data_IF_342700486860
#
_entry.id   IF_342700486860
#
_cell.length_a   1.000
_cell.length_b   1.000
_cell.length_c   1.000
_cell.angle_alpha   90.00
_cell.angle_beta   90.00
_cell.angle_gamma   90.00
#
_symmetry.space_group_name_H-M   'P 1'
#
loop_
_entity.id
_entity.type
_entity.pdbx_description
1 polymer ?
#
# COMPACT_ATOMS: atom_id res chain seq x y z
N UNK A 1 -4.75 27.86 15.65
CA UNK A 1 -4.99 27.42 14.28
C UNK A 1 -3.55 26.60 14.21
N UNK A 2 -3.77 25.42 14.41
CA UNK A 2 -2.88 24.37 14.04
C UNK A 2 -2.77 24.32 12.49
N UNK A 3 -1.66 24.99 11.89
CA UNK A 3 -1.88 24.54 10.39
C UNK A 3 -1.01 23.10 10.11
N UNK A 4 -2.65 22.59 9.52
CA UNK A 4 -2.28 21.13 9.20
C UNK A 4 -1.61 21.53 7.61
N UNK A 5 -0.55 21.52 7.92
CA UNK A 5 0.34 21.50 6.29
C UNK A 5 0.52 20.17 6.22
N UNK A 6 -0.52 20.03 4.90
CA UNK A 6 -0.31 18.88 4.34
C UNK A 6 0.74 18.90 3.73
N UNK A 7 2.25 17.91 4.37
CA UNK A 7 3.34 17.64 4.24
C UNK A 7 3.24 16.25 3.63
N UNK A 8 3.17 16.45 1.77
CA UNK A 8 3.62 15.02 1.32
C UNK A 8 4.44 14.42 2.28
N UNK A 9 4.75 13.00 2.68
CA UNK A 9 5.88 12.05 2.68
C UNK A 9 6.46 12.30 1.71
N UNK A 10 8.10 12.84 2.04
CA UNK A 10 8.92 13.17 1.46
C UNK A 10 9.50 11.52 1.06
N UNK A 11 10.24 11.38 -0.22
CA UNK A 11 10.90 10.43 -0.63
C UNK A 11 12.19 9.94 0.71
N UNK A 12 11.90 8.59 1.05
CA UNK A 12 12.51 8.36 1.88
C UNK A 12 12.41 8.22 3.19
N UNK A 13 11.35 9.09 3.66
CA UNK A 13 10.98 8.59 5.19
C UNK A 13 9.87 7.66 5.72
N UNK A 14 10.59 7.48 6.76
CA UNK A 14 10.53 6.40 7.84
C UNK A 14 10.29 7.15 8.79
N UNK A 15 8.83 6.32 9.36
CA UNK A 15 7.79 6.57 10.37
C UNK A 15 8.30 5.43 11.43
N UNK A 16 8.29 5.20 12.86
CA UNK A 16 8.05 4.60 13.40
C UNK A 16 7.10 4.54 14.16
N UNK A 17 6.59 3.17 14.74
CA UNK A 17 5.48 3.34 15.71
C UNK A 17 5.55 3.91 16.89
N UNK A 18 6.41 4.43 17.17
CA UNK A 18 6.95 5.16 18.38
C UNK A 18 6.36 6.56 18.74
N UNK A 19 5.98 7.56 17.23
CA UNK A 19 5.41 8.43 17.19
C UNK A 19 3.92 7.90 17.16
N UNK A 20 3.20 7.87 17.56
CA UNK A 20 1.72 7.34 17.02
C UNK A 20 1.12 8.47 16.42
N UNK A 21 1.09 9.54 16.90
CA UNK A 21 0.46 10.74 15.62
C UNK A 21 1.19 10.10 14.38
N UNK A 22 2.57 10.83 14.48
CA UNK A 22 3.01 10.70 12.45
C UNK A 22 2.94 9.32 12.19
N UNK A 23 2.76 8.08 13.44
CA UNK A 23 2.22 6.60 12.52
C UNK A 23 1.04 6.60 12.26
N UNK A 24 0.00 6.88 12.74
CA UNK A 24 -1.51 7.36 12.25
C UNK A 24 -1.44 8.26 10.89
N UNK A 25 -0.68 9.15 10.87
CA UNK A 25 -0.71 9.92 9.48
C UNK A 25 -0.07 9.12 8.47
N UNK A 26 0.96 8.43 8.76
CA UNK A 26 2.08 7.24 7.79
C UNK A 26 1.03 6.49 7.08
N UNK A 27 -0.04 5.96 8.04
CA UNK A 27 -1.05 4.54 7.39
C UNK A 27 -1.84 5.59 6.56
N UNK A 28 -2.40 6.42 6.81
CA UNK A 28 -3.29 7.46 5.63
C UNK A 28 -2.60 7.87 4.54
N UNK A 29 -0.86 8.09 4.77
CA UNK A 29 -0.46 8.43 3.51
C UNK A 29 -0.35 7.34 2.59
N UNK A 30 0.05 6.27 3.43
CA UNK A 30 0.21 5.02 2.57
C UNK A 30 -0.59 4.19 1.60
N UNK A 31 -1.66 4.38 2.40
CA UNK A 31 -3.22 4.34 1.02
C UNK A 31 -3.44 5.52 -0.24
N UNK A 32 -2.87 6.80 0.19
CA UNK A 32 -2.85 7.85 -0.72
C UNK A 32 -1.77 7.89 -1.69
N UNK A 33 -0.30 6.90 -0.96
CA UNK A 33 0.77 7.18 -1.91
C UNK A 33 0.69 6.79 -3.17
N UNK A 34 0.08 5.77 -3.43
CA UNK A 34 -0.17 4.89 -4.92
C UNK A 34 1.26 4.59 -5.28
N UNK A 35 2.15 4.06 -4.30
CA UNK A 35 3.45 4.14 -4.55
C UNK A 35 3.88 2.75 -3.55
N UNK A 36 5.08 2.31 -3.78
CA UNK A 36 6.03 0.98 -3.15
C UNK A 36 5.85 1.55 -1.71
N UNK A 37 5.26 0.68 -0.68
CA UNK A 37 5.57 0.87 0.19
C UNK A 37 6.82 -0.03 0.80
N UNK A 38 7.51 -0.18 1.89
CA UNK A 38 7.98 -0.93 2.91
C UNK A 38 8.00 -1.11 3.97
N UNK A 39 7.16 -2.12 4.81
CA UNK A 39 6.63 -2.25 5.80
C UNK A 39 7.77 -2.89 6.93
N UNK A 40 8.53 -2.38 7.38
CA UNK A 40 9.31 -3.39 8.46
C UNK A 40 8.26 -3.35 9.75
N UNK A 41 8.70 -5.13 10.25
CA UNK A 41 8.11 -5.67 10.85
C UNK A 41 9.04 -6.38 12.04
N UNK A 42 8.92 -6.86 12.83
CA UNK A 42 9.63 -7.23 13.58
C UNK A 42 10.70 -8.45 13.24
N UNK A 43 10.34 -9.23 12.12
CA UNK A 43 11.09 -10.09 11.40
C UNK A 43 11.73 -9.81 10.50
N UNK A 44 10.99 -9.49 9.38
CA UNK A 44 11.50 -8.70 8.12
C UNK A 44 10.70 -7.59 7.50
N UNK A 45 11.51 -6.99 6.42
CA UNK A 45 11.24 -5.74 5.95
C UNK A 45 10.34 -6.04 4.53
N UNK A 46 9.24 -5.65 4.48
CA UNK A 46 8.16 -6.28 3.02
C UNK A 46 7.96 -5.44 2.17
N UNK A 47 8.71 -5.13 1.26
CA UNK A 47 8.10 -3.99 -0.20
C UNK A 47 6.59 -4.67 -0.71
N UNK A 48 5.74 -3.70 -0.64
CA UNK A 48 3.93 -4.14 -0.56
C UNK A 48 3.55 -2.70 -1.07
N UNK A 49 2.65 -3.40 -1.57
CA UNK A 49 1.33 -1.76 -2.60
C UNK A 49 0.40 -1.99 -1.23
N UNK A 50 0.05 -0.49 -0.76
CA UNK A 50 -0.69 -0.40 0.25
C UNK A 50 -2.09 0.07 -0.63
N UNK A 51 -3.36 -0.39 -0.32
CA UNK A 51 -4.52 0.19 -1.16
C UNK A 51 -5.76 0.34 0.17
N UNK A 52 -5.33 0.10 1.57
CA UNK A 52 -6.99 -0.36 2.15
C UNK A 52 -6.56 -0.22 4.00
N UNK A 53 -7.22 0.49 4.22
CA UNK A 53 -6.23 0.67 5.68
C UNK A 53 -7.92 0.76 6.14
N UNK A 54 -8.36 -0.38 7.27
CA UNK A 54 -9.77 -0.19 8.64
C UNK A 54 -9.83 1.19 8.85
N UNK A 55 -11.41 1.35 8.82
CA UNK A 55 -11.40 2.59 9.65
C UNK A 55 -10.96 2.42 11.08
N UNK A 56 -10.77 1.95 11.40
CA UNK A 56 -9.89 1.84 12.72
C UNK A 56 -8.76 2.45 13.05
N UNK A 57 -7.65 2.26 11.61
CA UNK A 57 -6.61 2.22 11.73
C UNK A 57 -5.95 0.68 12.14
N UNK A 58 -6.19 -0.29 12.60
CA UNK A 58 -6.33 -1.24 13.12
C UNK A 58 -5.65 -2.24 12.11
N UNK A 59 -5.72 -2.50 10.80
CA UNK A 59 -5.35 -3.58 9.74
C UNK A 59 -5.58 -2.67 8.79
N UNK A 60 -4.38 -3.20 7.79
CA UNK A 60 -3.49 -3.10 6.87
C UNK A 60 -3.52 -4.06 5.86
N UNK A 61 -4.22 -3.81 4.78
CA UNK A 61 -4.45 -4.53 3.04
C UNK A 61 -3.40 -4.05 2.77
N UNK A 62 -2.38 -5.31 2.11
CA UNK A 62 -1.19 -4.84 1.33
C UNK A 62 -1.57 -5.86 0.54
N UNK A 63 0.03 -5.48 -0.90
CA UNK A 63 -0.20 -6.76 -1.95
C UNK A 63 1.43 -6.84 -1.71
N UNK A 64 2.25 -8.19 -2.06
CA UNK A 64 3.06 -8.00 -2.42
C UNK A 64 3.88 -8.16 -3.74
N UNK A 65 5.23 -8.15 -3.96
CA UNK A 65 5.19 -8.04 -5.38
C UNK A 65 5.42 -9.63 -6.59
N UNK A 66 5.79 -10.71 -4.89
CA UNK A 66 5.51 -12.11 -5.75
C UNK A 66 4.49 -12.24 -5.32
N UNK A 67 3.24 -11.93 -4.76
CA UNK A 67 2.01 -12.36 -4.41
C UNK A 67 0.58 -11.44 -4.30
N UNK A 68 0.39 -11.40 -4.91
CA UNK A 68 -0.74 -10.60 -5.26
C UNK A 68 -1.78 -10.68 -4.73
N UNK A 69 -1.93 -11.32 -3.53
CA UNK A 69 -2.90 -11.61 -2.88
C UNK A 69 -3.05 -10.33 -1.48
N UNK A 70 -4.29 -10.16 -1.25
CA UNK A 70 -4.60 -8.94 -0.53
C UNK A 70 -4.61 -10.36 1.03
N UNK A 71 -3.08 -9.45 1.48
CA UNK A 71 -3.18 -9.79 2.95
C UNK A 71 -3.11 -8.88 3.68
N UNK A 72 -3.76 -9.23 4.75
CA UNK A 72 -4.33 -8.10 6.28
C UNK A 72 -2.75 -8.36 6.78
N UNK A 73 -2.28 -6.96 7.33
CA UNK A 73 -1.31 -7.55 8.47
C UNK A 73 -1.94 -6.29 9.65
N UNK A 74 -2.08 -6.49 10.78
CA UNK A 74 -2.58 -5.86 11.78
C UNK A 74 -1.30 -4.50 12.03
N UNK A 75 -1.85 -3.61 12.59
CA UNK A 75 -1.13 -2.34 12.51
C UNK A 75 0.01 -2.64 13.32
N UNK A 76 -0.36 -3.27 15.10
CA UNK A 76 0.65 -3.60 15.61
C UNK A 76 1.97 -4.57 15.26
N UNK A 77 2.03 -5.25 14.27
CA UNK A 77 3.08 -6.41 13.75
C UNK A 77 3.82 -5.13 13.09
N UNK A 78 3.53 -4.04 12.39
CA UNK A 78 4.22 -2.83 11.47
C UNK A 78 5.27 -1.93 12.84
N UNK A 79 6.28 -2.08 12.67
CA UNK A 79 7.52 -1.38 13.70
C UNK A 79 7.77 -0.17 13.31
N UNK A 80 7.61 0.05 11.58
CA UNK A 80 8.30 0.93 10.94
C UNK A 80 7.49 1.23 9.26
N UNK A 81 7.35 2.16 9.27
CA UNK A 81 6.29 2.23 7.52
C UNK A 81 7.43 3.04 6.68
N UNK A 82 8.27 2.97 5.95
CA UNK A 82 9.12 3.73 5.06
C UNK A 82 8.43 3.51 4.05
N UNK A 83 8.80 5.00 3.43
CA UNK A 83 7.86 5.34 2.30
C UNK A 83 9.45 5.20 1.13
N UNK A 84 9.62 4.30 0.35
CA UNK A 84 10.03 4.26 -1.05
C UNK A 84 10.14 4.64 -1.76
N UNK A 85 10.57 5.47 -2.21
CA UNK A 85 10.05 6.77 -3.30
C UNK A 85 10.63 6.72 -4.60
N UNK A 86 11.03 5.31 -4.59
CA UNK A 86 12.06 5.37 -5.30
C UNK A 86 11.56 5.66 -7.29
N UNK A 87 10.16 5.34 -7.25
CA UNK A 87 9.24 5.24 -8.67
C UNK A 87 8.05 6.14 -8.52
N UNK A 88 8.01 6.97 -7.32
CA UNK A 88 6.78 7.91 -7.43
C UNK A 88 6.81 8.82 -8.26
N UNK A 89 7.42 8.78 -9.31
CA UNK A 89 7.59 10.10 -10.92
C UNK A 89 6.79 9.56 -11.81
N UNK A 90 7.02 8.38 -12.26
CA UNK A 90 6.66 7.87 -13.29
C UNK A 90 5.40 7.02 -13.85
N UNK A 91 4.30 7.31 -13.15
CA UNK A 91 3.40 5.98 -12.98
C UNK A 91 3.38 4.88 -13.15
N UNK A 92 4.95 4.15 -13.37
CA UNK A 92 5.65 3.22 -13.66
C UNK A 92 5.42 1.92 -12.57
N UNK A 93 5.91 2.53 -11.67
CA UNK A 93 5.24 1.18 -10.11
C UNK A 93 3.82 0.99 -10.06
N UNK A 94 2.88 1.75 -10.29
CA UNK A 94 1.25 1.37 -10.39
C UNK A 94 1.25 0.33 -11.56
N UNK A 95 1.35 0.19 -13.02
CA UNK A 95 1.56 0.27 -14.18
C UNK A 95 2.03 -1.09 -13.81
N UNK A 96 3.05 -1.21 -13.26
CA UNK A 96 3.81 -2.70 -12.79
C UNK A 96 3.03 -3.95 -12.02
N UNK A 97 2.49 -2.92 -11.02
CA UNK A 97 1.36 -3.88 -10.45
C UNK A 97 0.07 -4.23 -11.20
N UNK A 98 -0.47 -3.53 -12.22
CA UNK A 98 -1.31 -3.59 -12.46
C UNK A 98 -0.95 -5.02 -13.72
N UNK A 99 0.44 -4.58 -14.41
CA UNK A 99 0.68 -5.78 -15.30
C UNK A 99 0.72 -7.17 -14.54
N UNK A 100 1.23 -7.05 -13.45
CA UNK A 100 1.18 -8.34 -12.88
C UNK A 100 0.26 -8.75 -12.19
N UNK A 101 -1.02 -8.20 -12.09
CA UNK A 101 -2.09 -8.71 -11.85
C UNK A 101 -2.74 -9.07 -12.56
N UNK A 102 -2.71 -8.29 -13.76
CA UNK A 102 -3.11 -9.14 -15.15
C UNK A 102 -2.56 -10.33 -15.84
N UNK A 103 -1.15 -10.53 -15.60
CA UNK A 103 -0.46 -11.64 -16.04
C UNK A 103 -0.64 -12.81 -15.11
N UNK A 104 -0.99 -12.36 -13.33
CA UNK A 104 -1.39 -14.00 -12.46
C UNK A 104 -3.06 -14.03 -12.82
N UNK A 105 -4.04 -13.06 -13.58
CA UNK A 105 -5.24 -13.48 -14.15
C UNK A 105 -5.46 -14.11 -14.92
N UNK A 106 -4.18 -13.88 -15.63
CA UNK A 106 -4.22 -14.44 -16.97
C UNK A 106 -3.57 -15.87 -17.15
N UNK A 107 -2.92 -16.17 -16.77
CA UNK A 107 -2.27 -17.19 -15.84
C UNK A 107 -2.85 -18.45 -15.06
N UNK A 108 -4.56 -18.40 -15.47
CA UNK A 108 -5.16 -19.64 -15.46
C UNK A 108 -5.83 -19.58 -13.83
N UNK A 109 -5.35 -19.08 -12.75
CA UNK A 109 -6.03 -19.55 -11.57
C UNK A 109 -7.00 -18.72 -10.96
N UNK A 110 -8.33 -19.15 -10.87
CA UNK A 110 -10.00 -18.38 -10.93
C UNK A 110 -10.12 -17.43 -10.32
N UNK A 111 -9.73 -16.49 -10.69
CA UNK A 111 -9.85 -14.77 -9.98
C UNK A 111 -11.22 -14.71 -10.90
N UNK A 112 -12.26 -15.11 -10.02
CA UNK A 112 -13.78 -14.97 -9.98
C UNK A 112 -14.10 -12.92 -9.84
N UNK A 113 -13.26 -12.47 -10.81
CA UNK A 113 -13.83 -10.59 -11.23
C UNK A 113 -15.11 -11.20 -11.91
N UNK A 114 -16.22 -11.07 -11.32
CA UNK A 114 -17.52 -10.33 -12.13
C UNK A 114 -17.30 -9.09 -12.68
N UNK A 115 -16.41 -9.00 -13.82
CA UNK A 115 -16.99 -8.02 -15.04
C UNK A 115 -17.87 -7.75 -15.21
N UNK A 116 -19.12 -7.19 -14.76
CA UNK A 116 -19.98 -6.98 -15.25
C UNK A 116 -19.68 -6.15 -16.58
N UNK A 117 -19.61 -6.42 -17.53
CA UNK A 117 -19.44 -5.70 -18.94
C UNK A 117 -20.57 -5.09 -19.12
N UNK A 118 -20.67 -3.89 -18.93
CA UNK A 118 -20.82 -3.13 -20.15
C UNK A 118 -22.26 -3.48 -20.96
N UNK A 119 -23.83 -3.25 -20.47
CA UNK A 119 -24.92 -3.33 -21.51
C UNK A 119 -25.04 -1.63 -21.75
N UNK A 120 -25.02 -1.73 -22.96
CA UNK A 120 -25.49 -0.05 -23.78
C UNK A 120 -26.72 -0.64 -24.03
N UNK A 121 -27.63 0.31 -23.72
CA UNK A 121 -28.88 0.66 -24.05
C UNK A 121 -29.11 2.23 -24.09
#
# INVERSE_FOLDING_TARGET
>A
MTEQSSTQPAQGMSIERNDAERFEQALHWAVDYRGDVTLCTEDSEIECFVFDLTAEGDTLRYMTKQDLTRIPLAVPQIREIRFSGKDTAAGKSFERWIQRYIEKKLAGENASIECDSLEDE
#
